data_IF_032910444494
#
_entry.id   IF_032910444494
#
_cell.length_a   1.000
_cell.length_b   1.000
_cell.length_c   1.000
_cell.angle_alpha   90.00
_cell.angle_beta   90.00
_cell.angle_gamma   90.00
#
_symmetry.space_group_name_H-M   'P 1'
#
loop_
_entity.id
_entity.type
_entity.pdbx_description
1 polymer ?
#
# COMPACT_ATOMS: atom_id res chain seq x y z
N UNK A 1 -33.10 55.50 0.53
CA UNK A 1 -33.63 54.75 -0.11
C UNK A 1 -32.48 53.62 -1.11
N UNK A 2 -31.61 52.58 -0.97
CA UNK A 2 -31.22 52.05 -1.62
C UNK A 2 -31.08 51.57 -3.14
N UNK A 3 -30.67 51.99 -4.25
CA UNK A 3 -30.30 51.36 -5.20
C UNK A 3 -28.94 50.92 -5.72
N UNK A 4 -29.21 49.67 -5.48
CA UNK A 4 -27.84 48.65 -6.14
C UNK A 4 -27.87 49.04 -7.52
N UNK A 5 -27.03 49.12 -8.67
CA UNK A 5 -26.43 49.15 -9.69
C UNK A 5 -25.61 47.91 -10.23
N UNK A 6 -26.25 46.54 -10.50
CA UNK A 6 -24.88 45.38 -10.78
C UNK A 6 -23.69 45.91 -11.54
N UNK A 7 -22.47 46.03 -11.01
CA UNK A 7 -21.07 45.61 -11.56
C UNK A 7 -21.13 44.36 -12.31
N UNK A 8 -20.80 44.50 -13.77
CA UNK A 8 -20.73 43.48 -15.15
C UNK A 8 -19.53 43.15 -14.61
N UNK A 9 -19.83 42.01 -13.84
CA UNK A 9 -18.10 41.31 -13.76
C UNK A 9 -17.76 40.84 -15.30
N UNK A 10 -16.97 40.68 -15.95
CA UNK A 10 -16.31 40.33 -16.89
C UNK A 10 -16.25 38.83 -16.81
N UNK A 11 -16.85 38.11 -18.19
CA UNK A 11 -17.04 36.73 -17.65
C UNK A 11 -15.54 36.27 -18.42
N UNK A 12 -14.69 36.22 -17.47
CA UNK A 12 -13.18 35.37 -17.50
C UNK A 12 -13.62 33.88 -17.85
N UNK A 13 -13.54 33.68 -19.01
CA UNK A 13 -13.28 32.71 -19.75
C UNK A 13 -12.06 31.48 -19.33
N UNK A 14 -11.75 30.91 -18.48
CA UNK A 14 -10.78 29.80 -17.96
C UNK A 14 -11.30 29.01 -19.06
N UNK A 15 -10.22 28.87 -20.23
CA UNK A 15 -9.92 27.78 -20.71
C UNK A 15 -9.32 26.83 -19.84
N UNK A 16 -10.51 25.44 -19.33
CA UNK A 16 -9.69 24.41 -18.84
C UNK A 16 -9.19 23.47 -19.61
N UNK A 17 -7.57 23.47 -20.15
CA UNK A 17 -7.03 22.88 -20.40
C UNK A 17 -6.03 22.45 -18.86
N UNK A 18 -6.75 21.94 -17.77
CA UNK A 18 -5.99 21.55 -16.71
C UNK A 18 -6.25 20.10 -16.24
N UNK A 19 -4.96 19.07 -17.07
CA UNK A 19 -4.43 18.15 -16.51
C UNK A 19 -4.64 18.34 -15.61
N UNK A 20 -5.77 17.53 -14.87
CA UNK A 20 -6.12 17.16 -13.35
C UNK A 20 -5.16 15.63 -12.93
N UNK A 21 -3.82 16.18 -12.51
CA UNK A 21 -3.11 15.13 -11.79
C UNK A 21 -2.98 15.29 -10.59
N UNK A 22 -3.72 13.95 -9.94
CA UNK A 22 -3.87 13.26 -8.49
C UNK A 22 -5.22 14.86 -7.92
N UNK A 23 -6.30 13.88 -7.19
CA UNK A 23 -7.41 14.77 -6.62
C UNK A 23 -6.72 15.33 -4.72
N UNK A 24 -7.06 17.03 -5.06
CA UNK A 24 -5.90 16.87 -3.54
C UNK A 24 -7.10 16.97 -2.94
N UNK A 25 -6.41 16.35 -1.48
CA UNK A 25 -7.59 15.62 -0.58
C UNK A 25 -8.11 16.37 0.25
N UNK A 26 -9.51 16.29 0.12
CA UNK A 26 -10.94 17.14 0.50
C UNK A 26 -10.59 16.61 2.26
N UNK A 27 -11.44 17.32 2.90
CA UNK A 27 -11.85 17.30 4.47
C UNK A 27 -12.14 16.11 4.80
N UNK A 28 -13.37 15.51 3.71
CA UNK A 28 -13.74 13.98 4.09
C UNK A 28 -12.76 13.05 3.96
N UNK A 29 -11.63 13.00 3.15
CA UNK A 29 -10.21 12.45 3.06
C UNK A 29 -9.39 12.10 4.12
N UNK A 30 -9.93 13.45 5.39
CA UNK A 30 -9.04 13.62 6.75
C UNK A 30 -9.66 12.84 7.48
N UNK A 31 -11.24 12.26 7.33
CA UNK A 31 -12.13 11.50 8.86
C UNK A 31 -11.11 10.18 8.72
N UNK A 32 -11.05 10.29 10.44
CA UNK A 32 -10.10 9.04 10.60
C UNK A 32 -11.21 7.89 10.41
N UNK A 33 -10.29 7.00 9.51
CA UNK A 33 -10.78 6.07 9.16
C UNK A 33 -10.77 4.79 10.48
N UNK A 34 -11.81 4.30 10.25
CA UNK A 34 -12.17 2.90 11.13
C UNK A 34 -10.73 1.87 11.11
N UNK A 35 -10.59 1.42 12.59
CA UNK A 35 -9.45 0.53 12.67
C UNK A 35 -9.31 -0.98 12.07
N UNK A 36 -10.80 -0.98 11.46
CA UNK A 36 -10.48 -2.49 10.26
C UNK A 36 -10.23 -1.86 9.37
N UNK A 37 -10.70 -0.96 8.93
CA UNK A 37 -10.29 -0.48 7.52
C UNK A 37 -9.29 -0.03 7.56
N UNK A 38 -8.43 0.73 8.29
CA UNK A 38 -7.02 1.15 7.98
C UNK A 38 -6.34 -0.29 8.06
N UNK A 39 -6.73 -1.34 8.67
CA UNK A 39 -5.69 -2.73 8.76
C UNK A 39 -6.13 -3.35 6.99
N UNK A 40 -7.14 -3.34 6.90
CA UNK A 40 -7.90 -3.94 5.74
C UNK A 40 -6.80 -2.98 4.62
N UNK A 41 -6.63 -1.96 4.57
CA UNK A 41 -6.01 -1.06 3.62
C UNK A 41 -4.69 -1.72 3.49
N UNK A 42 -3.70 -1.46 5.01
CA UNK A 42 -2.48 -1.90 5.88
C UNK A 42 -2.52 -3.40 4.55
N UNK A 43 -3.11 -4.20 5.01
CA UNK A 43 -2.70 -5.22 4.01
C UNK A 43 -2.67 -5.50 2.36
N UNK A 44 -3.32 -5.14 2.09
CA UNK A 44 -3.60 -4.51 0.67
C UNK A 44 -1.81 -4.11 -0.15
N UNK A 45 -1.83 -2.96 0.54
CA UNK A 45 -0.44 -2.48 0.35
C UNK A 45 0.86 -2.94 0.38
N UNK A 46 0.72 -4.09 1.64
CA UNK A 46 1.86 -4.78 1.84
C UNK A 46 1.88 -6.02 1.03
N UNK A 47 0.28 -6.11 0.78
CA UNK A 47 0.46 -7.19 -0.58
C UNK A 47 1.00 -7.07 -2.34
N UNK A 48 1.06 -5.83 -2.22
CA UNK A 48 1.54 -4.79 -3.38
C UNK A 48 2.84 -4.60 -3.24
N UNK A 49 3.49 -4.20 -2.22
CA UNK A 49 5.17 -4.02 -1.87
C UNK A 49 5.68 -5.12 -1.86
N UNK A 50 4.99 -6.45 -1.55
CA UNK A 50 5.69 -7.54 -1.66
C UNK A 50 5.76 -8.23 -3.52
N UNK A 51 4.76 -7.44 -4.22
CA UNK A 51 5.18 -8.09 -5.43
C UNK A 51 6.43 -6.94 -6.42
N UNK A 52 6.46 -5.95 -5.65
CA UNK A 52 7.08 -4.82 -5.87
C UNK A 52 8.64 -5.04 -5.08
N UNK A 53 9.06 -6.37 -4.55
CA UNK A 53 10.15 -6.93 -3.82
C UNK A 53 11.21 -7.50 -4.84
N UNK A 54 12.41 -6.50 -4.99
CA UNK A 54 13.49 -7.39 -6.49
C UNK A 54 13.63 -8.86 -5.07
N UNK A 55 14.06 -8.87 -3.95
CA UNK A 55 14.20 -9.51 -3.06
C UNK A 55 12.62 -10.17 -2.72
N UNK A 56 12.62 -11.07 -3.12
CA UNK A 56 11.34 -11.97 -2.18
C UNK A 56 11.31 -12.41 -1.02
N UNK A 57 10.79 -12.19 0.18
CA UNK A 57 11.08 -13.01 0.98
C UNK A 57 12.02 -14.81 0.96
N UNK A 58 13.09 -14.74 2.00
CA UNK A 58 13.70 -16.35 1.45
C UNK A 58 12.49 -17.03 1.55
N UNK A 59 12.71 -17.63 0.50
CA UNK A 59 11.43 -19.31 0.44
C UNK A 59 12.51 -20.24 0.96
N UNK A 60 12.28 -20.21 2.44
CA UNK A 60 12.42 -21.24 3.57
C UNK A 60 14.04 -21.55 3.48
N UNK A 61 14.64 -21.79 4.54
CA UNK A 61 16.08 -22.76 3.85
C UNK A 61 16.06 -23.90 3.21
N UNK A 62 16.46 -24.41 1.94
CA UNK A 62 16.44 -25.48 1.48
C UNK A 62 17.35 -26.62 1.78
N UNK A 63 17.65 -27.80 2.45
CA UNK A 63 18.67 -28.16 2.96
C UNK A 63 18.40 -29.44 2.20
N UNK A 64 19.60 -29.80 1.18
CA UNK A 64 19.91 -31.08 0.14
C UNK A 64 20.81 -32.13 1.11
N UNK A 65 19.69 -33.78 2.01
CA UNK A 65 20.76 -34.22 2.11
C UNK A 65 21.41 -35.40 1.26
N UNK A 66 22.13 -36.18 1.62
CA UNK A 66 22.65 -36.94 0.65
C UNK A 66 21.59 -38.68 0.75
N UNK A 67 21.25 -38.75 1.69
CA UNK A 67 20.28 -39.66 2.04
C UNK A 67 19.08 -39.14 3.36
N UNK A 68 17.94 -39.76 3.08
CA UNK A 68 16.78 -39.49 4.17
C UNK A 68 17.82 -39.53 5.60
N UNK A 69 18.16 -40.45 5.79
CA UNK A 69 18.82 -40.30 7.26
C UNK A 69 19.15 -39.23 7.96
N UNK A 70 20.41 -38.67 7.03
CA UNK A 70 21.04 -37.53 7.30
C UNK A 70 20.14 -36.20 7.09
N UNK A 71 19.19 -35.89 6.80
CA UNK A 71 18.15 -35.46 6.52
C UNK A 71 17.52 -35.31 8.10
N UNK A 72 17.19 -36.26 8.22
CA UNK A 72 16.26 -36.53 10.00
C UNK A 72 17.58 -35.86 11.07
N UNK A 73 18.36 -36.85 10.61
CA UNK A 73 19.86 -36.25 11.83
C UNK A 73 19.91 -34.92 11.81
N UNK A 74 19.88 -34.00 10.84
CA UNK A 74 20.01 -32.81 10.74
C UNK A 74 18.42 -31.73 11.24
N UNK A 75 17.16 -31.92 10.87
CA UNK A 75 16.38 -31.93 11.35
C UNK A 75 16.20 -31.77 12.96
N UNK A 76 16.64 -33.11 13.44
CA UNK A 76 16.72 -33.23 15.24
C UNK A 76 17.55 -32.04 15.66
N UNK A 77 18.96 -31.86 14.67
CA UNK A 77 19.52 -30.80 15.29
C UNK A 77 19.59 -29.51 15.21
N UNK A 78 18.48 -29.25 14.74
CA UNK A 78 17.80 -27.89 14.32
C UNK A 78 16.98 -27.13 15.77
N UNK A 79 17.20 -26.42 16.79
CA UNK A 79 16.57 -25.94 17.44
C UNK A 79 15.45 -25.19 17.22
N UNK A 80 15.88 -24.67 15.71
CA UNK A 80 15.03 -23.50 15.31
C UNK A 80 13.99 -24.36 14.51
N UNK A 81 12.65 -24.32 14.53
CA UNK A 81 11.84 -24.84 13.75
C UNK A 81 11.69 -23.89 12.11
N UNK A 82 12.28 -23.17 11.96
CA UNK A 82 12.38 -22.41 10.78
C UNK A 82 13.03 -22.82 9.12
N UNK A 83 13.93 -23.32 10.05
CA UNK A 83 14.78 -24.26 8.82
C UNK A 83 14.68 -25.55 8.38
N UNK A 84 13.60 -26.04 8.78
CA UNK A 84 12.93 -27.31 8.34
C UNK A 84 11.56 -27.16 7.46
#
# INVERSE_FOLDING_TARGET
>A
MAKAGASQAQAFCYRSDVKRVGKRRTNDDLSPVSPEEALARATVLQRQLELLNPYPRPRGFVFKAKTREDYERWRREQPNPRLW
#
